data_IF_978439079803
#
_entry.id   IF_978439079803
#
_cell.length_a   1.000
_cell.length_b   1.000
_cell.length_c   1.000
_cell.angle_alpha   90.00
_cell.angle_beta   90.00
_cell.angle_gamma   90.00
#
_symmetry.space_group_name_H-M   'P 1'
#
loop_
_entity.id
_entity.type
_entity.pdbx_description
1 polymer ?
#
# COMPACT_ATOMS: atom_id res chain seq x y z
N UNK A 1 -1.32 15.22 -21.01
CA UNK A 1 -1.08 15.22 -19.65
C UNK A 1 -0.30 13.86 -19.44
N UNK A 2 0.35 14.47 -17.92
CA UNK A 2 1.06 13.00 -17.83
C UNK A 2 -0.45 12.01 -17.30
N UNK A 3 0.16 10.41 -17.97
CA UNK A 3 -1.08 9.52 -17.47
C UNK A 3 -0.59 8.74 -16.25
N UNK A 4 -1.46 8.40 -15.65
CA UNK A 4 -0.93 7.35 -14.10
C UNK A 4 -1.85 6.36 -14.68
N UNK A 5 -1.16 5.21 -14.16
CA UNK A 5 -1.53 3.50 -14.51
C UNK A 5 -1.68 3.12 -12.88
N UNK A 6 -2.87 2.51 -12.85
CA UNK A 6 -3.36 2.31 -11.04
C UNK A 6 -3.23 0.36 -11.72
N UNK A 7 -2.57 0.07 -10.69
CA UNK A 7 -2.88 -1.06 -10.58
C UNK A 7 -3.01 -2.09 -9.00
N UNK A 8 -3.52 -2.72 -9.12
CA UNK A 8 -4.13 -3.68 -8.05
C UNK A 8 -5.44 -4.42 -7.68
N UNK A 9 -6.24 -4.06 -6.45
CA UNK A 9 -7.94 -4.73 -6.09
C UNK A 9 -8.75 -3.86 -6.65
N UNK A 10 -9.66 -4.46 -7.41
CA UNK A 10 -10.88 -4.24 -7.75
C UNK A 10 -11.86 -5.46 -7.27
N UNK A 11 -13.08 -4.90 -6.37
CA UNK A 11 -14.55 -5.83 -6.05
C UNK A 11 -15.23 -5.11 -5.56
N UNK A 12 -16.05 -5.73 -5.12
CA UNK A 12 -17.41 -5.28 -5.16
C UNK A 12 -17.81 -5.28 -3.68
N UNK A 13 -17.82 -3.98 -2.86
CA UNK A 13 -18.36 -4.28 -1.14
C UNK A 13 -19.76 -4.34 -1.45
N UNK A 14 -20.09 -5.21 -0.32
CA UNK A 14 -21.68 -5.63 -0.19
C UNK A 14 -21.64 -5.70 1.30
N UNK A 15 -22.54 -5.11 1.76
CA UNK A 15 -22.78 -4.44 3.05
C UNK A 15 -24.46 -4.62 3.81
N UNK A 16 -24.43 -5.79 4.39
CA UNK A 16 -25.49 -5.77 5.41
C UNK A 16 -25.58 -5.56 6.58
N UNK A 17 -26.87 -4.57 6.92
CA UNK A 17 -26.17 -3.56 8.02
C UNK A 17 -28.43 -4.59 8.71
N UNK A 18 -28.14 -4.77 9.79
CA UNK A 18 -29.52 -5.74 10.44
C UNK A 18 -30.12 -4.50 11.16
N UNK A 19 -31.12 -4.46 11.11
CA UNK A 19 -32.05 -2.91 11.25
C UNK A 19 -32.72 -3.00 13.06
N UNK A 20 -31.83 -4.23 13.78
CA UNK A 20 -32.44 -4.22 15.36
C UNK A 20 -31.02 -5.25 15.72
N UNK A 21 -31.40 -5.55 17.00
CA UNK A 21 -30.63 -7.14 17.66
C UNK A 21 -29.65 -7.97 16.54
N UNK A 22 -28.46 -8.30 16.69
CA UNK A 22 -28.21 -9.08 15.91
C UNK A 22 -28.89 -10.52 16.73
N UNK A 23 -29.02 -11.77 15.91
CA UNK A 23 -29.18 -12.95 16.46
C UNK A 23 -28.70 -13.96 15.59
N UNK A 24 -27.60 -14.31 17.00
CA UNK A 24 -27.08 -15.49 15.47
C UNK A 24 -27.64 -16.92 15.46
N UNK A 25 -27.25 -17.27 14.06
CA UNK A 25 -27.47 -18.44 13.66
C UNK A 25 -28.85 -18.73 13.58
N UNK A 26 -29.82 -17.34 12.75
CA UNK A 26 -30.82 -17.22 12.38
C UNK A 26 -30.81 -15.69 11.49
N UNK A 27 -32.19 -16.06 10.20
CA UNK A 27 -32.48 -15.14 9.60
C UNK A 27 -32.77 -13.50 10.34
N UNK A 28 -31.81 -12.19 10.14
CA UNK A 28 -31.65 -11.56 11.14
C UNK A 28 -32.79 -10.21 9.76
N UNK A 29 -33.70 -9.58 10.01
CA UNK A 29 -34.10 -8.69 9.31
C UNK A 29 -33.18 -7.39 8.81
N UNK A 30 -32.73 -7.02 7.86
CA UNK A 30 -31.93 -5.26 7.36
C UNK A 30 -31.92 -5.79 6.06
N UNK A 31 -30.91 -4.70 5.51
CA UNK A 31 -30.62 -3.83 4.66
C UNK A 31 -28.97 -4.55 4.17
N UNK A 32 -29.40 -4.72 2.71
CA UNK A 32 -27.86 -5.29 1.80
C UNK A 32 -27.87 -3.89 0.83
N UNK A 33 -26.63 -3.43 0.83
CA UNK A 33 -26.26 -2.36 -0.38
C UNK A 33 -24.75 -3.07 -1.06
N UNK A 34 -25.17 -3.04 -2.12
CA UNK A 34 -23.71 -3.04 -2.98
C UNK A 34 -22.87 -1.74 -3.37
N UNK A 35 -21.78 -1.57 -3.41
CA UNK A 35 -20.81 -0.60 -3.92
C UNK A 35 -19.86 -1.15 -4.54
N UNK A 36 -19.43 -0.80 -6.06
CA UNK A 36 -18.20 -0.70 -6.37
C UNK A 36 -17.03 -0.30 -5.09
N UNK A 37 -15.79 -1.42 -4.86
CA UNK A 37 -15.05 -1.26 -4.17
C UNK A 37 -13.44 -1.70 -4.35
N UNK A 38 -12.80 -2.05 -4.10
CA UNK A 38 -11.10 -2.13 -4.63
C UNK A 38 -10.36 -0.81 -4.28
N UNK A 39 -9.00 -1.02 -3.42
CA UNK A 39 -8.49 0.21 -3.27
C UNK A 39 -7.48 0.37 -4.78
N UNK A 40 -7.28 -0.11 -5.67
CA UNK A 40 -6.63 0.47 -6.60
C UNK A 40 -7.66 0.61 -7.57
N UNK A 41 -8.92 0.57 -7.74
CA UNK A 41 -9.73 1.07 -8.18
C UNK A 41 -10.55 2.02 -7.65
N UNK A 42 -10.40 2.42 -6.57
CA UNK A 42 -10.88 3.33 -5.90
C UNK A 42 -10.04 4.84 -6.40
N UNK A 43 -8.52 4.61 -6.37
CA UNK A 43 -7.64 5.32 -6.13
C UNK A 43 -7.81 5.70 -7.73
N UNK A 44 -8.43 4.91 -8.95
CA UNK A 44 -8.32 5.32 -10.09
C UNK A 44 -9.64 6.08 -10.25
N UNK A 45 -10.44 5.84 -9.54
CA UNK A 45 -11.88 6.75 -9.71
C UNK A 45 -11.70 7.72 -9.61
N UNK A 46 -11.22 7.91 -7.79
CA UNK A 46 -11.24 9.68 -7.91
C UNK A 46 -10.12 10.38 -8.23
N UNK A 47 -9.41 9.91 -9.36
CA UNK A 47 -8.16 10.32 -10.22
C UNK A 47 -8.66 10.82 -11.40
N UNK A 48 -9.74 9.92 -12.14
CA UNK A 48 -10.76 9.96 -13.22
C UNK A 48 -11.87 11.02 -12.75
N UNK A 49 -12.12 11.27 -11.58
CA UNK A 49 -13.00 11.94 -11.36
C UNK A 49 -12.51 14.14 -10.94
N UNK A 50 -11.23 13.70 -10.62
CA UNK A 50 -10.41 14.89 -11.09
C UNK A 50 -9.81 15.10 -12.05
N UNK A 51 -10.34 14.53 -13.36
CA UNK A 51 -10.15 14.96 -15.23
C UNK A 51 -8.55 14.77 -15.11
N UNK A 52 -8.29 13.70 -14.59
CA UNK A 52 -6.56 12.71 -14.52
C UNK A 52 -6.87 11.94 -16.29
N UNK A 53 -5.14 12.02 -16.68
CA UNK A 53 -5.58 10.87 -17.62
C UNK A 53 -5.06 9.33 -16.82
N UNK A 54 -6.16 8.45 -16.40
CA UNK A 54 -5.69 7.13 -15.68
C UNK A 54 -5.95 6.15 -16.82
N UNK A 55 -5.36 5.08 -16.15
CA UNK A 55 -6.02 3.72 -16.15
C UNK A 55 -6.03 2.75 -15.47
N UNK A 56 -6.83 1.97 -15.32
CA UNK A 56 -6.59 0.78 -14.43
C UNK A 56 -6.26 -0.53 -15.05
N UNK A 57 -5.30 -1.14 -14.58
CA UNK A 57 -4.98 -2.38 -14.62
C UNK A 57 -5.63 -3.00 -12.92
N UNK A 58 -6.44 -3.97 -13.12
CA UNK A 58 -7.08 -5.15 -12.37
C UNK A 58 -7.81 -6.11 -12.61
N UNK A 59 -7.78 -7.59 -12.45
CA UNK A 59 -8.13 -8.60 -12.51
C UNK A 59 -10.03 -8.69 -12.13
N UNK A 60 -10.60 -8.75 -13.26
CA UNK A 60 -12.24 -9.21 -12.66
C UNK A 60 -12.59 -10.04 -13.18
N UNK A 61 -13.80 -10.79 -12.90
CA UNK A 61 -14.72 -12.17 -13.55
C UNK A 61 -15.34 -12.08 -14.46
N UNK A 62 -15.41 -12.46 -15.58
CA UNK A 62 -16.60 -12.80 -16.13
C UNK A 62 -17.72 -13.02 -15.95
N UNK A 63 -18.76 -12.02 -14.83
CA UNK A 63 -19.45 -12.25 -14.33
C UNK A 63 -20.68 -10.58 -14.23
N UNK A 64 -21.51 -10.40 -13.63
CA UNK A 64 -22.46 -9.55 -13.67
C UNK A 64 -21.68 -8.62 -12.39
N UNK A 65 -21.04 -8.89 -11.42
CA UNK A 65 -20.40 -7.75 -10.96
C UNK A 65 -19.06 -7.42 -11.47
N UNK A 66 -18.24 -7.67 -12.28
CA UNK A 66 -17.22 -7.93 -12.96
C UNK A 66 -17.66 -6.33 -14.42
N UNK A 67 -19.36 -6.51 -15.00
CA UNK A 67 -19.38 -5.53 -15.73
C UNK A 67 -20.00 -4.58 -15.34
N UNK A 68 -20.04 -4.45 -13.76
CA UNK A 68 -20.88 -3.20 -12.99
C UNK A 68 -19.55 -2.91 -12.73
N UNK A 69 -18.65 -3.38 -12.25
CA UNK A 69 -17.30 -2.55 -11.78
C UNK A 69 -16.76 -1.88 -13.13
N UNK A 70 -16.31 -2.60 -14.14
CA UNK A 70 -16.20 -2.00 -15.27
C UNK A 70 -16.82 -0.72 -15.91
N UNK A 71 -18.21 -0.89 -15.75
CA UNK A 71 -19.14 0.37 -16.19
C UNK A 71 -19.00 1.34 -15.53
N UNK A 72 -18.95 1.15 -13.89
CA UNK A 72 -18.75 2.00 -12.52
C UNK A 72 -17.58 3.01 -12.50
N UNK A 73 -16.51 2.37 -13.10
CA UNK A 73 -15.25 2.60 -13.02
C UNK A 73 -15.14 3.65 -14.68
N UNK A 74 -15.52 2.94 -15.83
CA UNK A 74 -15.08 3.80 -16.82
C UNK A 74 -16.47 5.32 -16.60
N UNK A 75 -17.26 4.81 -16.15
CA UNK A 75 -18.10 6.42 -15.82
C UNK A 75 -17.46 7.59 -15.46
N UNK A 76 -16.30 7.43 -14.51
CA UNK A 76 -15.90 8.53 -14.16
C UNK A 76 -14.58 8.49 -14.64
N UNK A 77 -14.53 8.09 -15.72
CA UNK A 77 -13.38 8.63 -16.88
C UNK A 77 -12.14 7.76 -16.97
N UNK A 78 -12.36 6.93 -15.95
CA UNK A 78 -10.98 5.53 -16.10
C UNK A 78 -11.05 5.16 -17.81
N UNK A 79 -9.89 4.85 -18.21
CA UNK A 79 -9.82 3.92 -19.04
C UNK A 79 -9.48 2.22 -18.53
N UNK A 80 -10.31 1.58 -19.07
CA UNK A 80 -10.33 0.55 -18.57
C UNK A 80 -10.20 -0.58 -19.60
N UNK A 81 -9.72 -0.30 -20.44
CA UNK A 81 -8.64 -1.23 -21.59
C UNK A 81 -8.07 -2.16 -20.93
N UNK A 82 -7.48 -1.84 -19.64
CA UNK A 82 -5.95 -2.67 -19.25
C UNK A 82 -6.96 -3.65 -18.02
N UNK A 83 -7.99 -3.40 -18.17
CA UNK A 83 -8.91 -4.77 -17.15
C UNK A 83 -8.78 -5.93 -17.86
N UNK A 84 -8.53 -6.91 -17.17
CA UNK A 84 -8.28 -8.15 -17.30
C UNK A 84 -9.51 -8.96 -17.12
N UNK A 85 -9.75 -10.25 -18.01
CA UNK A 85 -11.41 -10.21 -17.58
C UNK A 85 -11.16 -11.47 -17.86
N UNK A 86 -11.99 -12.46 -16.84
CA UNK A 86 -12.05 -14.27 -16.55
C UNK A 86 -10.80 -14.68 -15.27
N UNK A 87 -10.97 -16.20 -15.52
CA UNK A 87 -10.12 -16.71 -14.62
C UNK A 87 -11.46 -17.31 -13.23
N UNK A 88 -10.98 -16.97 -11.90
CA UNK A 88 -11.81 -16.56 -10.71
C UNK A 88 -13.03 -15.65 -10.73
N UNK A 89 -14.28 -15.86 -10.38
CA UNK A 89 -15.07 -14.65 -9.88
C UNK A 89 -14.71 -13.46 -9.70
N UNK A 90 -15.40 -12.23 -10.18
CA UNK A 90 -15.13 -10.69 -9.37
C UNK A 90 -14.84 -10.92 -7.58
N UNK A 91 -14.14 -10.53 -7.19
CA UNK A 91 -13.38 -10.18 -6.35
C UNK A 91 -14.81 -9.34 -5.34
N UNK A 92 -15.08 -10.04 -3.84
CA UNK A 92 -16.33 -9.36 -2.93
C UNK A 92 -15.66 -9.29 -1.76
N UNK A 93 -16.08 -8.18 -1.03
CA UNK A 93 -15.94 -7.55 0.57
C UNK A 93 -17.82 -7.74 1.00
N UNK A 94 -17.47 -8.95 1.63
CA UNK A 94 -19.31 -8.74 2.39
C UNK A 94 -18.83 -8.44 3.98
N UNK A 95 -19.42 -7.55 4.21
CA UNK A 95 -19.67 -7.11 5.38
C UNK A 95 -20.51 -7.06 6.53
N UNK A 96 -21.61 -7.74 7.51
CA UNK A 96 -21.97 -7.82 8.23
C UNK A 96 -22.10 -6.70 9.48
N UNK A 97 -23.10 -5.60 9.66
CA UNK A 97 -22.83 -4.49 9.94
C UNK A 97 -23.99 -4.73 11.42
N UNK A 98 -24.27 -4.50 12.51
CA UNK A 98 -25.21 -4.41 13.51
C UNK A 98 -26.52 -3.23 13.01
N UNK A 99 -26.81 -2.72 14.35
CA UNK A 99 -28.45 -1.88 14.00
C UNK A 99 -27.55 -0.59 14.69
N UNK A 100 -26.50 -0.25 14.95
CA UNK A 100 -25.62 0.92 15.18
C UNK A 100 -24.62 0.89 13.94
N UNK A 101 -24.05 -0.35 13.03
CA UNK A 101 -23.48 0.11 12.05
C UNK A 101 -22.03 -0.57 12.15
N UNK A 102 -21.71 -0.91 13.04
CA UNK A 102 -20.43 -1.41 13.73
C UNK A 102 -20.53 -2.87 13.34
N UNK A 103 -19.00 -3.19 12.80
CA UNK A 103 -19.02 -4.39 12.34
C UNK A 103 -18.68 -6.06 13.01
N UNK A 104 -20.06 -6.79 12.64
CA UNK A 104 -20.08 -7.58 13.27
C UNK A 104 -19.05 -9.18 12.41
N UNK A 105 -19.20 -9.18 11.47
CA UNK A 105 -17.99 -9.98 10.44
C UNK A 105 -18.10 -9.20 9.49
N UNK A 106 -17.26 -10.19 8.39
CA UNK A 106 -17.03 -10.09 6.82
C UNK A 106 -16.06 -11.40 6.52
N UNK A 107 -16.14 -11.33 5.29
CA UNK A 107 -15.68 -12.24 4.48
C UNK A 107 -14.96 -11.35 3.05
N UNK A 108 -13.67 -11.46 3.12
CA UNK A 108 -12.69 -11.12 1.85
C UNK A 108 -12.22 -11.97 0.81
N UNK A 109 -13.33 -11.73 0.02
CA UNK A 109 -12.86 -12.62 -1.38
C UNK A 109 -12.11 -12.05 -2.48
N UNK A 110 -10.47 -12.32 -2.47
CA UNK A 110 -9.98 -11.59 -3.67
C UNK A 110 -9.14 -12.67 -4.52
N UNK A 111 -9.45 -13.58 -4.78
CA UNK A 111 -9.08 -14.52 -5.50
C UNK A 111 -8.65 -13.63 -7.14
N UNK A 112 -9.60 -13.48 -7.54
CA UNK A 112 -9.30 -12.38 -9.02
C UNK A 112 -7.89 -11.45 -8.68
N UNK A 113 -7.94 -11.04 -7.99
CA UNK A 113 -6.68 -9.91 -7.68
C UNK A 113 -5.82 -10.61 -7.36
N UNK A 114 -5.80 -12.02 -6.29
CA UNK A 114 -4.54 -12.62 -5.63
C UNK A 114 -3.85 -13.51 -7.38
N UNK A 115 -4.84 -13.48 -8.19
CA UNK A 115 -4.55 -14.28 -9.66
C UNK A 115 -3.91 -13.01 -10.55
N UNK A 116 -3.48 -12.23 -10.21
CA UNK A 116 -3.21 -11.44 -11.04
C UNK A 116 -1.24 -11.70 -11.11
N UNK A 117 -0.63 -12.13 -12.96
CA UNK A 117 0.73 -12.85 -12.86
C UNK A 117 1.56 -11.65 -13.26
N UNK A 118 2.97 -11.59 -13.18
CA UNK A 118 3.91 -10.69 -13.96
C UNK A 118 3.71 -10.93 -15.02
N UNK A 119 3.08 -12.03 -15.93
CA UNK A 119 2.63 -12.22 -16.89
C UNK A 119 1.65 -11.55 -17.58
N UNK A 120 1.06 -11.49 -16.72
CA UNK A 120 -0.50 -10.93 -17.10
C UNK A 120 -0.18 -9.14 -17.34
N UNK A 121 0.85 -8.41 -16.08
CA UNK A 121 1.40 -6.96 -16.40
C UNK A 121 2.06 -6.96 -17.72
N UNK A 122 2.82 -7.80 -17.60
CA UNK A 122 3.86 -7.55 -19.39
C UNK A 122 2.76 -8.03 -20.62
N UNK A 123 1.77 -8.47 -20.32
CA UNK A 123 0.88 -8.31 -21.52
C UNK A 123 0.54 -6.89 -21.52
N UNK A 124 0.10 -6.17 -20.77
CA UNK A 124 -0.53 -4.78 -20.35
C UNK A 124 0.86 -3.91 -20.71
N UNK A 125 2.07 -4.22 -21.17
CA UNK A 125 3.07 -3.34 -21.15
C UNK A 125 2.91 -2.37 -22.68
N UNK A 126 2.38 -2.62 -23.36
CA UNK A 126 1.75 -1.15 -23.69
C UNK A 126 1.23 0.43 -23.11
N UNK A 127 -0.18 -0.62 -22.42
CA UNK A 127 -0.29 0.78 -21.13
C UNK A 127 0.19 1.42 -20.48
N UNK A 128 1.38 0.24 -19.30
CA UNK A 128 2.75 0.37 -18.80
C UNK A 128 3.34 1.87 -19.30
N UNK A 129 3.99 1.23 -20.75
CA UNK A 129 4.78 2.54 -21.72
C UNK A 129 4.39 3.44 -21.51
N UNK A 130 3.55 4.14 -21.91
CA UNK A 130 2.65 5.37 -21.50
C UNK A 130 2.47 6.10 -20.20
N UNK A 131 2.88 4.85 -19.24
CA UNK A 131 2.75 5.91 -17.77
C UNK A 131 3.97 6.73 -17.03
N UNK A 132 3.54 7.96 -16.88
CA UNK A 132 4.24 9.00 -16.05
C UNK A 132 4.83 8.63 -14.46
N UNK A 133 3.56 7.66 -14.26
CA UNK A 133 3.33 7.01 -12.74
C UNK A 133 2.57 6.30 -12.87
N UNK A 134 3.13 5.36 -12.22
CA UNK A 134 2.41 3.73 -11.47
C UNK A 134 2.60 3.88 -10.62
N UNK A 135 0.73 3.62 -9.86
CA UNK A 135 0.11 3.57 -8.30
C UNK A 135 -0.02 2.15 -8.55
N UNK A 136 0.49 1.19 -7.58
CA UNK A 136 0.21 -0.27 -7.10
C UNK A 136 -0.25 0.17 -5.76
N UNK A 137 -0.90 -1.07 -5.53
CA UNK A 137 -1.40 -1.55 -3.92
C UNK A 137 -0.99 -3.13 -3.33
N UNK A 138 -0.62 -3.02 -2.36
CA UNK A 138 -0.29 -4.37 -1.60
C UNK A 138 -1.73 -5.69 -2.16
N UNK A 139 -2.23 -5.53 -2.64
CA UNK A 139 -3.24 -6.81 -2.68
C UNK A 139 -2.49 -7.66 -3.91
N UNK A 140 -1.82 -6.75 -4.82
CA UNK A 140 -1.00 -7.70 -5.64
C UNK A 140 0.30 -8.39 -4.83
N UNK A 141 0.44 -9.39 -5.20
CA UNK A 141 1.59 -10.54 -4.82
C UNK A 141 3.14 -10.10 -4.63
N UNK A 142 3.90 -10.48 -4.05
CA UNK A 142 5.25 -10.48 -3.83
C UNK A 142 6.31 -10.51 -5.27
N UNK A 143 5.24 -11.03 -6.08
CA UNK A 143 5.65 -11.34 -7.36
C UNK A 143 5.88 -10.25 -8.57
N UNK A 144 4.17 -9.99 -8.17
CA UNK A 144 4.02 -8.99 -8.97
C UNK A 144 4.08 -7.30 -8.78
N UNK A 145 4.73 -7.06 -8.00
CA UNK A 145 5.50 -6.24 -6.81
C UNK A 145 6.72 -6.01 -7.24
N UNK A 146 7.42 -6.80 -7.19
CA UNK A 146 8.79 -7.23 -7.84
C UNK A 146 9.11 -7.04 -8.99
N UNK A 147 8.10 -7.18 -10.06
CA UNK A 147 8.23 -7.43 -11.57
C UNK A 147 7.59 -5.58 -11.89
N UNK A 148 6.77 -5.23 -11.29
CA UNK A 148 6.82 -3.49 -11.14
C UNK A 148 7.74 -2.83 -10.62
N UNK A 149 8.33 -2.89 -9.79
CA UNK A 149 9.72 -2.20 -9.31
C UNK A 149 10.63 -2.33 -10.57
N UNK A 150 11.08 -3.09 -11.20
CA UNK A 150 11.97 -3.53 -12.12
C UNK A 150 11.66 -2.89 -13.09
N UNK A 151 10.37 -2.89 -13.59
CA UNK A 151 10.18 -2.35 -14.53
C UNK A 151 9.90 -0.91 -14.41
N UNK A 152 9.45 -0.70 -13.41
CA UNK A 152 9.38 1.02 -12.99
C UNK A 152 11.09 1.36 -12.94
N UNK A 153 11.83 0.67 -12.76
CA UNK A 153 13.70 1.40 -12.92
C UNK A 153 13.97 0.87 -14.19
N UNK A 154 13.58 0.29 -15.53
CA UNK A 154 13.85 0.20 -16.19
C UNK A 154 13.27 1.19 -17.28
N UNK A 155 12.45 1.53 -17.02
CA UNK A 155 11.33 2.94 -17.99
C UNK A 155 11.56 4.45 -17.23
N UNK A 156 12.32 4.02 -15.92
CA UNK A 156 12.80 5.44 -15.17
C UNK A 156 11.00 6.09 -14.52
N UNK A 157 10.35 5.62 -15.05
CA UNK A 157 8.98 5.35 -14.20
C UNK A 157 9.05 5.89 -12.99
N UNK A 158 7.79 6.46 -12.03
CA UNK A 158 7.70 6.78 -10.85
C UNK A 158 6.97 5.70 -10.34
N UNK A 159 7.17 4.84 -9.38
CA UNK A 159 6.40 4.12 -8.68
C UNK A 159 6.18 4.09 -7.13
N UNK A 160 4.60 4.10 -6.95
CA UNK A 160 4.10 4.42 -5.98
C UNK A 160 3.20 3.00 -5.40
N UNK A 161 3.68 2.91 -4.08
CA UNK A 161 3.21 1.82 -3.07
C UNK A 161 2.35 2.21 -2.39
N UNK A 162 0.71 1.64 -2.62
CA UNK A 162 -0.16 1.81 -1.29
C UNK A 162 -0.34 0.76 -0.53
N UNK A 163 -0.26 0.30 1.38
CA UNK A 163 -0.12 -0.97 1.61
C UNK A 163 -1.29 -1.34 2.39
N UNK A 164 -2.54 -0.69 2.05
CA UNK A 164 -3.92 -0.93 2.26
C UNK A 164 -4.20 -1.53 3.56
N UNK A 165 -3.25 -2.96 4.48
CA UNK A 165 -3.19 -2.95 5.59
C UNK A 165 -2.21 -3.42 6.23
N UNK A 166 -2.37 -3.48 7.96
CA UNK A 166 -0.72 -4.04 8.21
C UNK A 166 -0.22 -5.44 7.80
N UNK A 167 -1.24 -6.31 7.38
CA UNK A 167 -1.00 -7.80 7.12
C UNK A 167 -0.50 -7.50 5.94
N UNK A 168 -0.77 -6.79 4.90
CA UNK A 168 -0.62 -6.63 3.08
C UNK A 168 0.42 -5.73 2.94
N UNK A 169 0.69 -4.86 3.63
CA UNK A 169 1.97 -4.26 3.94
C UNK A 169 3.18 -4.87 4.19
N UNK A 170 2.89 -6.04 4.79
CA UNK A 170 4.28 -7.07 4.73
C UNK A 170 4.80 -7.55 3.46
N UNK A 171 4.21 -7.28 2.57
CA UNK A 171 4.65 -7.55 1.09
C UNK A 171 5.63 -6.50 0.84
N UNK A 172 5.94 -5.91 1.32
CA UNK A 172 6.85 -4.63 0.98
C UNK A 172 7.98 -5.15 1.23
N UNK A 173 8.11 -6.19 2.63
CA UNK A 173 9.20 -6.65 2.65
C UNK A 173 9.95 -7.79 1.87
N UNK A 174 9.16 -7.96 1.33
CA UNK A 174 9.42 -9.11 -0.03
C UNK A 174 10.16 -8.40 -1.20
N UNK A 175 10.19 -6.85 -1.58
CA UNK A 175 10.60 -6.28 -2.40
C UNK A 175 11.99 -6.11 -2.26
N UNK A 176 12.79 -6.96 -3.32
CA UNK A 176 14.27 -7.16 -3.46
C UNK A 176 14.88 -5.32 -3.41
N UNK A 177 14.61 -4.95 -4.70
CA UNK A 177 14.93 -3.57 -5.24
C UNK A 177 14.14 -2.47 -4.47
N UNK A 178 13.98 -2.16 -3.04
CA UNK A 178 12.92 -0.98 -2.96
C UNK A 178 13.07 0.30 -3.08
N UNK A 179 14.58 0.72 -3.55
CA UNK A 179 15.52 1.80 -3.39
C UNK A 179 14.81 2.36 -4.62
N UNK A 180 14.19 1.38 -5.84
CA UNK A 180 13.41 2.40 -6.99
C UNK A 180 11.64 2.50 -6.57
N UNK A 181 11.68 2.06 -5.47
CA UNK A 181 10.04 2.49 -5.26
C UNK A 181 9.91 4.16 -5.07
N UNK A 182 9.63 4.90 -5.33
CA UNK A 182 9.64 6.80 -5.69
C UNK A 182 8.67 6.72 -3.79
N UNK A 183 7.56 6.32 -4.29
CA UNK A 183 6.66 6.73 -2.20
C UNK A 183 6.03 5.23 -1.99
N UNK A 184 5.66 5.35 -0.76
CA UNK A 184 4.39 4.75 0.10
C UNK A 184 3.83 5.49 0.69
N UNK A 185 2.62 5.24 0.88
CA UNK A 185 1.61 6.11 1.42
C UNK A 185 1.46 4.99 2.96
N UNK A 186 2.00 4.82 3.35
CA UNK A 186 1.46 4.06 4.97
C UNK A 186 0.63 4.84 5.79
N UNK A 187 -0.29 4.21 6.82
CA UNK A 187 -1.22 4.96 8.10
C UNK A 187 0.55 4.78 9.07
N UNK A 188 -0.13 5.24 10.28
CA UNK A 188 0.61 4.95 11.48
C UNK A 188 0.66 3.30 11.58
N UNK A 189 -0.30 2.71 11.58
CA UNK A 189 0.13 1.23 12.09
C UNK A 189 0.39 0.63 11.01
N UNK A 190 0.39 0.49 9.64
CA UNK A 190 1.30 0.11 9.01
C UNK A 190 2.99 0.43 8.61
N UNK A 191 3.30 1.70 8.97
CA UNK A 191 4.35 2.30 9.55
C UNK A 191 5.31 1.81 10.93
N UNK A 192 4.43 1.45 11.51
CA UNK A 192 4.65 1.02 12.63
C UNK A 192 5.33 -0.92 12.85
N UNK A 193 4.37 -1.03 11.73
CA UNK A 193 4.74 -2.61 11.73
C UNK A 193 5.76 -2.47 10.63
N UNK A 194 5.90 -2.41 9.60
CA UNK A 194 7.06 -2.44 8.62
C UNK A 194 8.50 -1.75 9.42
N UNK A 195 8.64 -1.27 10.13
CA UNK A 195 9.52 -0.51 10.81
C UNK A 195 10.00 -0.95 12.04
N UNK A 196 8.70 -2.25 12.99
CA UNK A 196 9.22 -2.82 13.62
C UNK A 196 9.72 -4.44 13.75
N UNK A 197 9.53 -5.08 12.40
CA UNK A 197 10.08 -5.68 11.50
C UNK A 197 11.22 -5.61 11.29
N UNK A 198 11.35 -4.76 10.91
CA UNK A 198 13.10 -4.34 10.36
C UNK A 198 14.20 -3.87 11.46
N UNK A 199 13.45 -3.77 12.79
CA UNK A 199 14.28 -3.51 13.43
C UNK A 199 14.89 -4.27 14.11
N UNK A 200 14.00 -5.49 14.53
CA UNK A 200 13.56 -6.85 15.22
C UNK A 200 14.71 -7.52 14.05
N UNK A 201 14.88 -7.63 12.92
CA UNK A 201 15.73 -8.46 11.83
C UNK A 201 17.57 -7.83 12.15
N UNK A 202 17.31 -6.53 12.67
CA UNK A 202 18.58 -6.00 12.76
C UNK A 202 19.14 -6.44 14.00
N UNK A 203 18.27 -6.73 15.40
CA UNK A 203 18.80 -6.70 16.25
C UNK A 203 19.26 -8.26 16.65
N UNK A 204 18.53 -9.45 15.82
CA UNK A 204 18.69 -10.42 15.61
C UNK A 204 20.03 -11.18 14.80
N UNK A 205 21.09 -10.13 14.49
CA UNK A 205 21.92 -10.52 13.83
C UNK A 205 22.00 -11.41 12.43
N UNK A 206 20.85 -11.23 12.31
CA UNK A 206 20.35 -11.86 10.63
C UNK A 206 20.92 -10.65 9.24
N UNK A 207 21.71 -10.99 9.04
CA UNK A 207 22.06 -9.87 7.75
C UNK A 207 21.42 -10.08 6.79
N UNK A 208 19.99 -9.63 7.10
CA UNK A 208 18.93 -8.88 6.47
C UNK A 208 18.98 -7.24 6.07
N UNK A 209 19.27 -7.05 4.29
CA UNK A 209 19.38 -6.22 3.76
C UNK A 209 18.50 -4.86 3.28
N UNK A 210 17.87 -4.84 4.73
CA UNK A 210 17.02 -3.79 5.38
C UNK A 210 17.42 -2.44 4.87
N UNK A 211 16.86 -1.74 4.12
CA UNK A 211 18.07 -0.12 4.38
C UNK A 211 16.82 0.50 4.34
N UNK A 212 15.75 0.18 5.23
CA UNK A 212 14.81 1.24 5.41
C UNK A 212 15.40 1.62 7.26
N UNK A 213 16.19 3.08 7.04
CA UNK A 213 16.30 3.42 8.80
C UNK A 213 16.25 4.92 8.67
N UNK A 214 15.05 5.74 9.12
CA UNK A 214 15.22 7.39 9.02
C UNK A 214 16.52 7.48 9.93
N UNK A 215 17.89 8.11 9.23
CA UNK A 215 19.08 8.65 10.40
C UNK A 215 18.04 10.01 11.28
N UNK A 216 18.18 9.51 12.31
CA UNK A 216 18.16 10.98 14.01
C UNK A 216 17.41 12.00 13.10
N UNK A 217 16.10 11.94 13.52
CA UNK A 217 15.71 13.18 14.35
C UNK A 217 14.30 12.85 14.57
N UNK A 218 13.74 12.71 15.92
CA UNK A 218 12.94 12.60 16.07
C UNK A 218 12.05 14.08 16.43
N UNK A 219 10.80 13.76 15.10
CA UNK A 219 9.89 14.90 15.51
C UNK A 219 9.19 14.61 16.15
N UNK A 220 9.07 15.42 17.61
CA UNK A 220 7.69 14.56 18.59
C UNK A 220 6.72 15.13 17.76
N UNK A 221 6.01 13.86 18.27
CA UNK A 221 4.49 13.83 18.56
C UNK A 221 4.13 15.34 19.22
N UNK A 222 3.43 16.63 18.90
CA UNK A 222 2.44 17.18 19.47
C UNK A 222 1.24 16.30 19.59
N UNK A 223 0.93 16.53 21.18
CA UNK A 223 -0.67 15.81 21.13
C UNK A 223 -1.42 16.61 20.23
N UNK A 224 -2.37 15.61 19.68
CA UNK A 224 -3.55 16.38 18.99
C UNK A 224 -3.73 14.67 18.25
N UNK A 225 -5.30 14.16 18.36
CA UNK A 225 -6.00 13.32 17.92
C UNK A 225 -6.51 13.94 17.03
N UNK A 226 -5.35 14.05 15.78
CA UNK A 226 -5.45 14.10 14.33
C UNK A 226 -4.91 12.95 13.26
N UNK A 227 -5.61 11.92 12.59
CA UNK A 227 -4.66 11.00 12.06
C UNK A 227 -4.19 11.90 10.84
N UNK A 228 -3.02 11.82 10.89
CA UNK A 228 -1.93 12.21 9.93
C UNK A 228 -1.17 10.95 8.92
N UNK A 229 -2.07 10.67 7.74
CA UNK A 229 -1.14 9.82 6.66
C UNK A 229 0.53 10.72 6.21
N UNK A 230 1.64 9.38 6.36
CA UNK A 230 2.94 9.78 6.57
C UNK A 230 3.25 9.29 5.30
N UNK A 231 3.95 9.98 4.36
CA UNK A 231 4.84 9.50 2.99
C UNK A 231 5.84 9.40 3.25
N UNK A 232 6.36 8.19 2.71
CA UNK A 232 7.96 7.78 3.45
C UNK A 232 8.76 7.89 1.60
N UNK A 233 9.31 8.85 1.26
CA UNK A 233 10.02 9.09 -0.13
C UNK A 233 11.20 8.17 -0.52
N UNK A 234 11.59 8.06 -1.60
CA UNK A 234 12.85 6.98 -2.26
C UNK A 234 14.14 7.30 -1.64
N UNK A 235 14.53 8.86 -0.99
CA UNK A 235 15.10 9.69 -0.63
C UNK A 235 16.24 8.94 1.05
N UNK A 236 15.04 8.49 1.43
CA UNK A 236 15.28 7.56 3.19
C UNK A 236 15.79 6.24 2.79
N UNK A 237 15.68 5.83 1.48
CA UNK A 237 16.37 4.42 1.44
C UNK A 237 17.45 4.42 0.85
N UNK A 238 19.07 4.14 1.68
CA UNK A 238 20.29 4.04 0.72
C UNK A 238 20.96 2.10 0.62
N UNK A 239 21.57 2.04 -0.34
CA UNK A 239 21.76 0.45 -0.25
C UNK A 239 23.20 0.50 0.26
N UNK A 240 23.18 -0.80 1.11
CA UNK A 240 24.34 -1.14 1.91
C UNK A 240 24.94 -2.33 0.49
N UNK A 241 26.10 -1.36 0.29
CA UNK A 241 26.84 -2.12 -0.85
C UNK A 241 28.01 -3.13 -0.03
N UNK A 242 27.79 -4.50 0.16
CA UNK A 242 28.35 -5.35 0.69
C UNK A 242 27.95 -6.83 -0.22
N UNK A 243 28.68 -7.54 -0.77
CA UNK A 243 28.04 -8.26 -2.00
C UNK A 243 28.81 -9.89 -1.50
N UNK A 244 28.41 -10.13 -0.44
CA UNK A 244 28.74 -11.59 -0.62
C UNK A 244 28.38 -12.38 0.94
N UNK A 245 27.02 -12.76 0.83
CA UNK A 245 27.00 -13.99 1.52
C UNK A 245 25.20 -14.23 1.14
N UNK A 246 25.04 -15.73 1.16
CA UNK A 246 24.02 -16.77 0.21
C UNK A 246 23.40 -16.95 1.33
N UNK A 247 22.43 -17.34 1.82
CA UNK A 247 21.34 -18.00 2.58
C UNK A 247 20.94 -19.14 2.50
N UNK A 248 21.02 -20.44 2.79
CA UNK A 248 19.91 -21.55 2.78
C UNK A 248 19.15 -21.15 3.76
N UNK A 249 17.99 -21.59 3.32
CA UNK A 249 16.90 -21.22 3.75
C UNK A 249 16.34 -21.97 5.20
N UNK A 250 17.09 -22.14 5.90
CA UNK A 250 17.48 -22.90 6.98
C UNK A 250 17.29 -21.90 8.31
N UNK A 251 17.71 -20.44 8.27
CA UNK A 251 18.10 -19.83 9.24
C UNK A 251 18.86 -19.94 10.53
N UNK A 252 19.69 -20.58 10.51
CA UNK A 252 20.89 -20.70 11.66
C UNK A 252 22.59 -20.47 10.92
N UNK A 253 22.92 -19.22 11.54
CA UNK A 253 24.05 -18.89 11.13
C UNK A 253 25.44 -19.93 11.65
N UNK A 254 25.73 -20.98 11.16
CA UNK A 254 26.79 -21.93 11.65
C UNK A 254 28.34 -21.06 12.26
N UNK A 255 28.38 -21.04 13.37
CA UNK A 255 29.62 -20.22 14.18
C UNK A 255 29.93 -18.82 13.54
N UNK A 256 29.89 -18.07 14.89
CA UNK A 256 30.72 -16.84 15.77
C UNK A 256 31.34 -17.19 17.23
N UNK A 257 32.30 -17.93 17.17
CA UNK A 257 33.30 -17.58 18.55
C UNK A 257 34.44 -16.50 17.83
N UNK A 258 33.90 -15.95 19.23
CA UNK A 258 34.98 -14.48 19.57
C UNK A 258 34.43 -13.54 20.05
N UNK A 259 35.01 -13.31 21.50
CA UNK A 259 35.01 -12.54 22.60
C UNK A 259 35.59 -11.40 22.23
N UNK A 260 35.18 -9.91 22.44
CA UNK A 260 35.56 -8.62 22.55
C UNK A 260 34.65 -8.08 24.06
N UNK A 261 35.58 -7.34 24.86
CA UNK A 261 35.65 -7.28 26.03
C UNK A 261 35.22 -5.18 25.47
N UNK A 262 34.11 -4.49 26.71
CA UNK A 262 34.45 -2.82 26.18
C UNK A 262 35.05 -2.50 26.68
N UNK A 263 35.56 -0.71 25.97
CA UNK A 263 36.56 0.23 26.66
C UNK A 263 35.47 1.20 26.86
N UNK A 264 35.80 1.38 28.32
CA UNK A 264 35.33 3.02 28.57
C UNK A 264 36.14 4.13 28.18
N UNK A 265 35.85 5.45 27.47
CA UNK A 265 36.35 6.72 27.69
C UNK A 265 35.17 7.68 27.49
N UNK A 266 35.32 8.62 28.50
CA UNK A 266 34.45 9.94 28.12
C UNK A 266 34.86 11.39 26.82
N UNK A 267 33.77 11.54 25.96
CA UNK A 267 33.82 12.97 25.35
C UNK A 267 33.59 13.86 26.01
N UNK A 268 33.99 15.24 26.04
CA UNK A 268 33.21 16.83 26.68
C UNK A 268 32.23 17.46 25.39
N UNK A 269 31.77 18.19 26.24
CA UNK A 269 30.72 18.90 25.57
C UNK A 269 31.30 20.47 25.13
N UNK A 270 31.24 21.12 24.22
CA UNK A 270 31.35 22.42 24.01
C UNK A 270 30.01 23.03 22.98
N UNK A 271 29.11 23.76 23.50
CA UNK A 271 27.71 23.81 23.02
C UNK A 271 28.31 25.16 22.16
N UNK A 272 26.95 25.47 20.84
CA UNK A 272 27.24 26.64 19.72
C UNK A 272 26.00 26.32 18.98
N UNK A 273 25.18 27.61 19.11
CA UNK A 273 23.78 27.79 18.26
C UNK A 273 23.77 29.41 18.40
N UNK A 274 22.85 29.89 17.13
CA UNK A 274 22.25 29.30 15.98
C UNK A 274 22.90 30.00 14.93
N UNK A 275 22.65 29.92 13.51
CA UNK A 275 22.57 31.00 12.80
C UNK A 275 21.45 30.89 11.54
N UNK A 276 20.47 31.67 11.56
CA UNK A 276 19.43 31.78 10.89
C UNK A 276 19.34 32.07 9.13
N UNK A 277 18.71 31.54 8.43
CA UNK A 277 18.49 31.99 7.02
C UNK A 277 17.64 31.08 5.94
N UNK A 278 16.38 31.80 6.11
CA UNK A 278 15.22 31.11 4.79
C UNK A 278 14.89 29.68 4.29
N UNK A 279 13.87 29.76 4.60
CA UNK A 279 12.72 28.91 4.26
C UNK A 279 11.97 29.63 3.10
N UNK A 280 12.14 28.58 1.76
CA UNK A 280 10.96 29.09 0.17
C UNK A 280 9.80 28.11 1.35
N UNK A 281 8.78 28.63 0.56
CA UNK A 281 7.25 27.99 0.37
C UNK A 281 7.40 26.28 0.31
N UNK A 282 6.83 25.74 0.65
CA UNK A 282 6.60 24.45 0.17
C UNK A 282 4.84 24.29 0.13
N UNK A 283 4.47 24.25 -0.60
CA UNK A 283 2.46 23.91 -0.96
C UNK A 283 2.11 22.74 -0.78
N UNK A 284 1.70 22.51 0.53
CA UNK A 284 1.22 21.19 1.31
C UNK A 284 -0.44 21.54 0.66
N UNK A 285 -0.67 20.60 -0.30
CA UNK A 285 -2.01 20.35 -0.93
C UNK A 285 -2.19 19.19 0.60
N UNK A 286 -3.30 19.98 1.47
CA UNK A 286 -4.07 19.25 2.46
C UNK A 286 -5.34 18.96 1.56
N UNK A 287 -4.93 17.49 1.84
CA UNK A 287 -6.26 16.55 1.64
C UNK A 287 -7.16 16.89 3.42
N UNK A 288 -8.48 17.70 3.10
CA UNK A 288 -9.40 17.87 4.23
C UNK A 288 -10.31 17.32 3.09
N UNK A 289 -11.07 16.45 4.03
CA UNK A 289 -12.48 15.50 3.23
C UNK A 289 -13.62 16.16 4.82
N UNK A 290 -14.18 17.13 4.30
CA UNK A 290 -15.22 17.92 5.09
C UNK A 290 -16.08 16.83 5.17
N UNK A 291 -16.39 16.47 6.52
CA UNK A 291 -17.74 15.74 7.28
C UNK A 291 -18.53 16.81 7.22
N UNK A 292 -19.79 16.62 5.90
CA UNK A 292 -20.99 17.69 6.51
C UNK A 292 -21.93 17.13 6.75
N UNK A 293 -22.15 17.00 8.36
CA UNK A 293 -23.70 16.60 8.80
C UNK A 293 -24.85 17.26 8.20
N UNK A 294 -25.94 16.27 7.96
CA UNK A 294 -27.03 16.70 7.53
C UNK A 294 -27.80 15.97 8.67
N UNK A 295 -28.50 17.06 9.29
CA UNK A 295 -29.32 16.68 10.14
C UNK A 295 -30.85 16.85 9.30
N UNK A 296 -31.80 16.01 9.97
CA UNK A 296 -33.12 15.47 9.52
C UNK A 296 -33.32 14.35 8.69
#
# INVERSE_FOLDING_TARGET
MARIVVIGGANVDIKGRVDGPFIAATSNPGRVSEAAGGVARNIAHNLGLLGADVALIARIGDDERGYYLRRATGSAGVDVDGLIVGGDPTGAYLALLDGEGELLAAVNDMAATEGLTPHDLEARQPILAKASFIVADCNLSPACLNWLVASARRSGTRLLIEPVSVAKSMRLLEITDRVAIHAITPNRQQLEALTSQERACRRSRCACRIGLCPRRRPLRPGGGSGGRAGSISAEHFRPCHDGNCRCDGSGRCGRCRSRLRPRRGPWPWRGGAPRSGRRRPEVALQFVGRRRHVAC
#
